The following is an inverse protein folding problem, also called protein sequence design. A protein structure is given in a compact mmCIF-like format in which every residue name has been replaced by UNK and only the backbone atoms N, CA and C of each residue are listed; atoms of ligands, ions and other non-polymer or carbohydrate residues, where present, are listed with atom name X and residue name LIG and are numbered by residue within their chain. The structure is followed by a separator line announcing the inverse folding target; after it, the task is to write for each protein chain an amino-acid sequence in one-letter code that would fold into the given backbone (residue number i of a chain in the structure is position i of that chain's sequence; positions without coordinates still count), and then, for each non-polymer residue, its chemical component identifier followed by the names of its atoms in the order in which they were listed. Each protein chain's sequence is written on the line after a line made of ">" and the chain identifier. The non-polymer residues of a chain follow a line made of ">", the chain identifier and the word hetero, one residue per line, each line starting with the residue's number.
data_IF_862592041517
#
_entry.id   IF_862592041517
#
_cell.length_a   1.000
_cell.length_b   1.000
_cell.length_c   1.000
_cell.angle_alpha   90.00
_cell.angle_beta   90.00
_cell.angle_gamma   90.00
#
_symmetry.space_group_name_H-M   'P 1'
#
loop_
_entity.id
_entity.type
_entity.pdbx_description
1 polymer ?
#
# COMPACT_ATOMS: atom_id res chain seq x y z
N UNK A 1 -16.53 -13.14 -22.77
CA UNK A 1 -16.32 -12.22 -21.70
C UNK A 1 -16.81 -11.07 -21.75
N UNK A 2 -16.93 -10.17 -20.74
CA UNK A 2 -17.71 -8.25 -20.70
C UNK A 2 -16.01 -7.68 -21.10
N UNK A 3 -16.16 -6.77 -22.04
CA UNK A 3 -14.85 -5.68 -22.70
C UNK A 3 -14.04 -5.42 -20.96
N UNK A 4 -15.32 -4.88 -19.76
CA UNK A 4 -14.73 -4.56 -18.98
C UNK A 4 -14.10 -5.99 -18.14
N UNK A 5 -14.61 -7.01 -18.25
CA UNK A 5 -14.03 -8.02 -17.50
C UNK A 5 -12.48 -8.28 -17.90
N UNK A 6 -12.68 -8.28 -19.20
CA UNK A 6 -11.42 -8.69 -19.96
C UNK A 6 -10.54 -7.44 -19.42
N UNK A 7 -10.30 -6.05 -19.26
CA UNK A 7 -9.89 -5.05 -19.34
C UNK A 7 -9.00 -4.83 -17.82
N UNK A 8 -9.98 -5.65 -16.55
CA UNK A 8 -9.63 -5.77 -15.57
C UNK A 8 -9.18 -6.98 -14.82
N UNK A 9 -9.19 -8.13 -15.46
CA UNK A 9 -8.35 -9.11 -15.52
C UNK A 9 -6.99 -8.58 -16.25
N UNK A 10 -6.72 -7.76 -17.22
CA UNK A 10 -5.60 -7.79 -17.45
C UNK A 10 -5.10 -6.61 -16.62
N UNK A 11 -5.55 -5.61 -16.47
CA UNK A 11 -4.88 -4.74 -15.58
C UNK A 11 -4.45 -5.34 -14.16
N UNK A 12 -5.35 -6.33 -13.49
CA UNK A 12 -4.69 -7.19 -12.11
C UNK A 12 -3.79 -7.52 -12.98
N UNK A 13 -3.66 -8.86 -13.97
CA UNK A 13 -2.73 -9.49 -14.34
C UNK A 13 -0.74 -8.51 -14.59
N UNK A 14 -0.96 -6.95 -14.89
CA UNK A 14 -0.03 -6.65 -15.46
C UNK A 14 0.65 -6.46 -13.47
N UNK A 15 -0.60 -5.66 -13.14
CA UNK A 15 -0.05 -5.11 -11.69
C UNK A 15 0.55 -6.41 -11.01
N UNK A 16 -0.24 -7.77 -11.13
CA UNK A 16 0.84 -8.81 -10.12
C UNK A 16 1.75 -9.60 -11.03
N UNK A 17 2.26 -9.04 -12.10
CA UNK A 17 3.65 -9.34 -12.93
C UNK A 17 4.58 -8.51 -11.99
N UNK A 18 4.03 -6.88 -12.43
CA UNK A 18 4.70 -6.25 -11.71
C UNK A 18 5.31 -5.89 -10.05
N UNK A 19 4.48 -6.47 -9.30
CA UNK A 19 4.57 -6.72 -7.94
C UNK A 19 5.48 -7.54 -7.31
N UNK A 20 5.07 -8.73 -8.36
CA UNK A 20 6.22 -10.16 -8.27
C UNK A 20 7.62 -10.30 -8.31
N UNK A 21 7.96 -8.68 -9.32
CA UNK A 21 9.16 -8.67 -9.89
C UNK A 21 9.02 -7.70 -9.18
N UNK A 22 9.33 -7.05 -8.78
CA UNK A 22 9.60 -5.98 -7.40
C UNK A 22 9.91 -6.92 -6.13
N UNK A 23 9.15 -7.55 -5.70
CA UNK A 23 9.49 -8.53 -4.78
C UNK A 23 10.58 -9.67 -4.95
N UNK A 24 11.01 -10.11 -6.11
CA UNK A 24 11.58 -10.52 -6.46
C UNK A 24 13.24 -9.81 -6.41
N UNK A 25 13.04 -8.28 -6.95
CA UNK A 25 14.13 -7.92 -6.55
C UNK A 25 14.61 -7.21 -5.00
N UNK A 26 13.85 -7.00 -4.80
CA UNK A 26 14.06 -7.40 -3.27
C UNK A 26 14.78 -8.33 -2.39
N UNK A 27 13.86 -9.56 -2.62
CA UNK A 27 14.56 -10.99 -2.01
C UNK A 27 16.01 -11.12 -2.90
N UNK A 28 16.07 -10.94 -4.12
CA UNK A 28 17.71 -11.00 -4.68
C UNK A 28 18.59 -10.05 -4.11
N UNK A 29 18.04 -8.63 -3.90
CA UNK A 29 19.09 -7.57 -3.45
C UNK A 29 19.24 -8.19 -1.85
N UNK A 30 18.89 -8.91 -0.79
CA UNK A 30 18.78 -9.45 0.09
C UNK A 30 19.62 -10.48 0.20
N UNK A 31 19.57 -11.74 -0.88
CA UNK A 31 20.14 -12.84 -1.53
C UNK A 31 21.76 -12.50 -1.52
N UNK A 32 22.17 -11.14 -2.22
CA UNK A 32 23.13 -11.05 -2.87
C UNK A 32 24.04 -10.17 -1.75
N UNK A 33 23.06 -9.92 -0.41
CA UNK A 33 24.07 -9.34 0.25
C UNK A 33 24.53 -7.82 0.44
N UNK A 34 23.55 -7.22 -0.46
CA UNK A 34 23.84 -5.75 -1.17
C UNK A 34 23.44 -4.47 0.25
N UNK A 35 23.61 -3.07 0.23
CA UNK A 35 23.50 -2.50 1.24
C UNK A 35 22.19 -2.19 0.65
N UNK A 36 21.50 -1.80 2.36
CA UNK A 36 20.46 -1.50 2.15
C UNK A 36 19.87 -0.70 1.16
N UNK A 37 20.40 0.60 0.98
CA UNK A 37 20.21 1.38 -0.37
C UNK A 37 20.41 1.21 -1.52
N UNK A 38 21.14 0.03 -1.98
CA UNK A 38 21.46 -0.60 -2.93
C UNK A 38 20.04 -1.29 -3.30
N UNK A 39 19.86 -2.32 -2.46
CA UNK A 39 18.16 -2.49 -2.58
C UNK A 39 16.86 -1.65 -2.65
N UNK A 40 16.58 -0.85 -2.05
CA UNK A 40 16.02 0.34 -2.26
C UNK A 40 16.15 1.02 -3.53
N UNK A 41 17.10 1.64 -3.63
CA UNK A 41 17.39 2.18 -5.10
C UNK A 41 16.80 1.18 -6.50
N UNK A 42 16.99 -0.14 -6.01
CA UNK A 42 16.58 -0.90 -7.31
C UNK A 42 15.24 -1.37 -7.50
N UNK A 43 14.37 -1.32 -5.88
CA UNK A 43 12.95 -1.78 -6.26
C UNK A 43 12.33 -0.81 -6.10
N UNK A 44 12.35 0.46 -5.34
CA UNK A 44 11.39 1.66 -5.43
C UNK A 44 11.22 2.30 -6.99
N UNK A 45 12.24 2.43 -8.04
CA UNK A 45 11.44 3.18 -8.69
C UNK A 45 10.04 2.30 -9.91
N UNK A 46 10.20 0.86 -9.69
CA UNK A 46 9.18 -0.12 -9.72
C UNK A 46 7.55 -0.12 -9.00
N UNK A 47 8.41 -0.12 -7.95
CA UNK A 47 7.48 -0.21 -6.92
C UNK A 47 6.49 1.26 -6.63
N UNK A 48 6.93 2.89 -7.13
CA UNK A 48 6.77 3.71 -7.69
C UNK A 48 5.75 4.00 -8.73
N UNK A 49 6.19 3.41 -9.62
CA UNK A 49 5.71 3.06 -10.77
C UNK A 49 4.22 2.29 -10.87
N UNK A 50 3.99 1.61 -10.12
CA UNK A 50 3.13 0.23 -9.66
C UNK A 50 2.10 1.10 -8.54
N UNK A 51 2.44 1.88 -7.95
CA UNK A 51 1.82 2.61 -6.79
C UNK A 51 1.22 3.59 -7.13
N UNK A 52 1.82 4.24 -8.39
CA UNK A 52 0.96 5.50 -9.07
C UNK A 52 -0.39 5.26 -9.87
N UNK A 53 0.08 3.79 -10.24
CA UNK A 53 -0.91 3.11 -11.31
C UNK A 53 -1.90 2.51 -10.64
N UNK A 54 -1.78 2.38 -9.38
CA UNK A 54 -2.77 1.89 -8.62
C UNK A 54 -3.78 2.89 -7.98
N UNK A 55 -3.65 4.48 -8.73
CA UNK A 55 -4.88 5.45 -8.88
C UNK A 55 -5.79 4.73 -9.52
N UNK A 56 -5.56 4.13 -10.57
CA UNK A 56 -6.56 4.09 -11.45
C UNK A 56 -8.26 2.98 -10.88
N UNK A 57 -7.66 2.30 -9.52
CA UNK A 57 -8.74 1.56 -8.88
C UNK A 57 -9.52 2.40 -8.18
N UNK A 58 -8.71 3.28 -8.10
CA UNK A 58 -10.15 4.62 -7.41
C UNK A 58 -10.70 4.89 -8.18
N UNK A 59 -10.15 4.98 -9.74
CA UNK A 59 -11.11 5.61 -10.82
C UNK A 59 -12.08 4.16 -11.23
N UNK A 60 -11.89 3.20 -11.35
CA UNK A 60 -12.39 2.25 -11.33
C UNK A 60 -13.72 2.21 -10.12
N UNK A 61 -13.45 2.13 -9.47
CA UNK A 61 -14.72 2.23 -8.13
C UNK A 61 -15.43 3.48 -8.35
N UNK A 62 -14.94 4.67 -9.04
CA UNK A 62 -15.44 5.65 -8.93
C UNK A 62 -16.66 5.79 -10.45
N UNK A 63 -16.38 5.19 -11.47
CA UNK A 63 -17.04 4.51 -12.45
C UNK A 63 -17.88 3.58 -12.31
N UNK A 64 -17.67 2.82 -11.17
CA UNK A 64 -18.72 1.63 -10.42
C UNK A 64 -18.60 0.43 -11.51
N UNK A 65 -17.09 0.17 -11.66
CA UNK A 65 -16.65 -0.92 -12.44
C UNK A 65 -16.19 -1.89 -11.03
N UNK A 66 -16.04 -1.98 -10.16
CA UNK A 66 -15.40 -2.47 -8.67
C UNK A 66 -16.35 -2.25 -7.68
N UNK A 67 -17.03 -2.59 -7.08
CA UNK A 67 -17.75 -2.41 -5.79
C UNK A 67 -17.30 -2.09 -4.60
N UNK A 68 -16.61 -1.22 -4.72
CA UNK A 68 -15.70 -0.64 -3.52
C UNK A 68 -15.68 0.96 -3.12
N UNK A 69 -15.82 1.53 -2.31
CA UNK A 69 -15.95 3.18 -2.28
C UNK A 69 -14.60 3.78 -2.58
N UNK A 70 -14.90 4.71 -3.49
CA UNK A 70 -13.97 5.19 -4.60
C UNK A 70 -13.55 6.51 -3.25
N UNK A 71 -14.41 7.13 -2.15
CA UNK A 71 -13.74 7.77 -1.31
C UNK A 71 -12.52 7.00 -0.41
N UNK A 72 -12.47 5.56 -0.05
CA UNK A 72 -12.05 4.83 0.71
C UNK A 72 -10.77 4.47 -0.03
N UNK A 73 -10.40 3.74 -1.44
CA UNK A 73 -9.92 3.60 -2.01
C UNK A 73 -8.54 4.84 -2.19
N UNK A 74 -9.17 6.19 -2.30
CA UNK A 74 -8.17 7.00 -2.63
C UNK A 74 -7.44 7.46 -1.44
N UNK A 75 -8.48 7.56 0.08
CA UNK A 75 -7.74 7.61 1.06
C UNK A 75 -6.02 6.46 1.19
N UNK A 76 -6.60 5.26 0.81
CA UNK A 76 -5.91 4.27 0.97
C UNK A 76 -4.87 4.32 0.35
N UNK A 77 -4.77 4.50 -0.70
CA UNK A 77 -3.81 5.04 -2.11
C UNK A 77 -3.25 6.59 -1.59
N UNK A 78 -3.54 7.35 -1.15
CA UNK A 78 -3.09 8.41 -0.86
C UNK A 78 -2.18 8.66 0.78
N UNK A 79 -2.59 7.41 1.29
CA UNK A 79 -1.50 7.44 2.34
C UNK A 79 -0.26 6.85 1.99
N UNK A 80 -0.28 5.58 1.31
CA UNK A 80 0.79 5.19 0.69
C UNK A 80 1.93 6.25 -0.04
N UNK A 81 1.00 6.31 -0.85
CA UNK A 81 1.51 7.74 -1.90
C UNK A 81 2.36 8.69 -0.89
N UNK A 82 1.78 9.26 -0.33
CA UNK A 82 2.25 10.39 0.77
C UNK A 82 3.43 9.61 1.54
N UNK A 83 3.34 8.80 1.85
CA UNK A 83 4.45 8.12 2.26
C UNK A 83 5.92 7.92 1.69
N UNK A 84 5.31 6.99 0.48
CA UNK A 84 6.42 6.57 -0.59
C UNK A 84 7.01 8.08 -1.39
N UNK A 85 6.61 8.81 -2.14
CA UNK A 85 6.47 10.33 -2.64
C UNK A 85 7.03 11.16 -2.09
N UNK A 86 6.26 11.77 -1.25
CA UNK A 86 6.51 12.90 -0.66
C UNK A 86 7.58 12.58 0.66
N UNK A 87 7.66 11.26 1.29
CA UNK A 87 8.66 11.82 2.92
C UNK A 87 9.91 10.33 2.08
N UNK A 88 9.96 9.02 1.61
CA UNK A 88 10.80 8.65 1.25
C UNK A 88 11.72 8.72 0.52
N UNK A 89 11.11 8.53 -0.90
CA UNK A 89 11.61 9.35 -1.97
C UNK A 89 12.64 10.78 -1.93
N UNK A 90 12.27 11.69 -1.47
CA UNK A 90 13.15 12.91 -1.60
C UNK A 90 13.72 13.34 -0.36
N UNK A 91 13.75 11.94 0.73
CA UNK A 91 14.91 12.06 1.52
C UNK A 91 16.01 10.47 1.42
N UNK A 92 16.46 10.79 1.02
CA UNK A 92 17.93 9.87 0.30
C UNK A 92 18.80 9.29 1.69
N UNK A 93 18.33 9.57 2.73
CA UNK A 93 19.24 9.26 4.33
C UNK A 93 18.10 8.53 5.07
N UNK A 94 16.82 8.07 4.31
CA UNK A 94 15.99 7.20 4.57
C UNK A 94 16.03 5.62 3.27
N UNK A 95 16.94 6.15 2.26
CA UNK A 95 16.67 4.74 1.52
C UNK A 95 17.69 3.43 2.19
N UNK A 96 18.59 4.08 3.09
CA UNK A 96 19.44 3.30 3.56
C UNK A 96 19.03 2.31 5.20
N UNK A 97 17.63 3.00 5.57
CA UNK A 97 17.00 2.39 6.86
C UNK A 97 16.44 1.26 6.58
N UNK A 98 16.57 0.62 7.24
CA UNK A 98 16.03 -1.04 7.27
C UNK A 98 14.25 -0.80 7.49
N UNK A 99 13.46 0.02 8.27
CA UNK A 99 12.08 0.52 7.87
C UNK A 99 11.56 0.34 6.38
N UNK A 100 12.46 1.50 5.53
CA UNK A 100 12.17 1.45 3.92
C UNK A 100 12.33 0.11 3.38
N UNK A 101 13.16 -0.87 3.50
CA UNK A 101 13.21 -2.42 3.09
C UNK A 101 11.76 -3.29 3.36
N UNK A 102 11.59 -2.54 4.84
CA UNK A 102 10.47 -3.68 5.54
C UNK A 102 9.41 -3.27 5.12
N UNK A 103 8.74 -1.88 4.72
CA UNK A 103 7.31 -1.21 4.27
C UNK A 103 7.30 -1.82 2.70
N UNK A 104 8.84 -1.68 1.79
CA UNK A 104 8.33 -2.20 0.26
C UNK A 104 8.85 -3.42 0.38
N UNK A 105 9.26 -4.51 1.00
CA UNK A 105 8.40 -5.69 1.47
C UNK A 105 7.12 -6.14 1.61
N UNK A 106 6.70 -5.86 2.77
CA UNK A 106 5.74 -5.50 3.29
C UNK A 106 4.04 -5.50 1.94
N UNK A 107 4.48 -4.26 1.39
CA UNK A 107 3.65 -3.73 0.66
C UNK A 107 3.84 -4.91 -0.75
N UNK A 108 4.96 -5.13 -0.81
CA UNK A 108 5.24 -6.07 -2.36
C UNK A 108 4.41 -7.84 -2.18
N UNK A 109 4.89 -7.99 -0.96
CA UNK A 109 4.16 -9.38 -0.78
C UNK A 109 2.79 -9.44 -0.56
N UNK A 110 2.09 -8.37 0.07
CA UNK A 110 0.60 -7.67 0.22
C UNK A 110 0.06 -8.09 -1.27
N UNK A 111 0.81 -7.26 -2.05
CA UNK A 111 0.06 -7.06 -3.26
C UNK A 111 0.48 -8.43 -4.19
N UNK A 112 1.52 -9.06 -3.69
CA UNK A 112 2.03 -10.14 -4.75
C UNK A 112 0.53 -11.04 -4.38
N UNK A 113 -0.09 -11.49 -3.41
CA UNK A 113 -1.65 -11.67 -3.10
C UNK A 113 -2.74 -10.99 -3.98
N UNK A 114 -2.37 -10.04 -3.65
CA UNK A 114 -3.67 -9.57 -4.02
C UNK A 114 -4.26 -9.19 -5.75
N UNK A 115 -3.30 -8.62 -6.37
CA UNK A 115 -3.82 -8.83 -7.73
C UNK A 115 -3.84 -10.12 -8.16
N UNK A 116 -3.41 -11.08 -7.95
CA UNK A 116 -4.03 -11.98 -8.32
C UNK A 116 -4.66 -13.07 -7.91
N UNK A 117 -5.32 -12.95 -6.99
CA UNK A 117 -6.46 -12.96 -6.31
C UNK A 117 -7.52 -12.07 -7.30
N UNK A 118 -7.33 -10.58 -7.99
CA UNK A 118 -8.28 -9.83 -8.52
C UNK A 118 -8.56 -10.58 -9.77
N UNK A 119 -7.35 -10.90 -10.62
CA UNK A 119 -7.26 -11.22 -11.54
C UNK A 119 -7.84 -12.53 -11.84
N UNK A 120 -7.98 -13.83 -10.57
CA UNK A 120 -8.73 -15.04 -10.64
C UNK A 120 -10.46 -14.92 -10.59
N UNK A 121 -10.45 -13.73 -9.68
CA UNK A 121 -11.62 -13.58 -8.91
C UNK A 121 -12.47 -12.65 -10.37
N UNK A 122 -11.89 -12.00 -11.05
CA UNK A 122 -12.75 -11.36 -11.92
C UNK A 122 -13.17 -12.35 -13.33
N UNK A 123 -12.37 -13.18 -13.56
CA UNK A 123 -12.29 -14.59 -14.16
C UNK A 123 -13.50 -15.67 -13.86
N UNK A 124 -13.77 -15.06 -12.69
CA UNK A 124 -14.73 -16.30 -11.81
C UNK A 124 -13.79 -17.40 -11.30
N UNK A 125 -13.10 -17.30 -11.69
CA UNK A 125 -12.06 -19.06 -11.13
C UNK A 125 -10.96 -19.14 -10.06
N UNK A 126 -11.27 -17.86 -9.02
CA UNK A 126 -10.41 -18.05 -8.16
C UNK A 126 -10.41 -18.72 -6.86
N UNK A 127 -9.03 -19.32 -7.01
CA UNK A 127 -9.03 -20.61 -6.01
C UNK A 127 -8.97 -20.53 -4.86
N UNK A 128 -9.88 -21.57 -3.86
CA UNK A 128 -10.06 -21.26 -2.39
C UNK A 128 -9.02 -21.05 -1.49
N UNK A 129 -7.57 -21.03 -1.71
CA UNK A 129 -6.35 -21.31 -1.12
C UNK A 129 -5.84 -19.45 -1.22
N UNK A 130 -5.66 -19.53 -2.74
CA UNK A 130 -5.54 -17.66 -3.32
C UNK A 130 -6.39 -16.73 -2.12
N UNK A 131 -7.76 -17.28 -2.03
CA UNK A 131 -8.84 -16.36 -1.67
C UNK A 131 -8.40 -16.50 0.66
N UNK A 132 -7.99 -17.72 0.61
CA UNK A 132 -7.56 -17.56 2.25
C UNK A 132 -6.31 -17.01 2.00
N UNK A 133 -5.45 -17.14 1.20
CA UNK A 133 -4.11 -16.25 2.12
C UNK A 133 -4.45 -14.66 1.56
N UNK A 134 -5.08 -13.90 0.76
CA UNK A 134 -5.86 -12.99 0.64
C UNK A 134 -6.11 -12.24 2.18
N UNK A 135 -7.07 -12.92 2.29
CA UNK A 135 -7.84 -12.59 3.88
C UNK A 135 -6.77 -13.22 5.10
N UNK A 136 -5.97 -13.49 5.02
CA UNK A 136 -4.69 -14.02 6.16
C UNK A 136 -3.75 -13.14 6.17
N UNK A 137 -2.98 -12.81 5.19
CA UNK A 137 -1.64 -12.95 5.16
C UNK A 137 -1.10 -11.17 5.90
N UNK A 138 -2.54 -9.93 5.31
CA UNK A 138 -2.42 -8.99 6.28
C UNK A 138 -2.43 -8.98 7.59
N UNK A 139 -2.69 -10.28 8.14
CA UNK A 139 -2.43 -10.09 10.07
C UNK A 139 -1.08 -9.71 9.96
N UNK A 140 0.34 -10.12 9.72
CA UNK A 140 1.01 -9.85 9.90
C UNK A 140 1.77 -8.94 9.15
N UNK A 141 1.65 -8.81 7.90
CA UNK A 141 1.91 -7.70 6.82
C UNK A 141 1.47 -6.08 7.09
N UNK A 142 0.12 -5.85 7.63
CA UNK A 142 -0.45 -5.07 7.48
C UNK A 142 0.17 -3.93 8.91
N UNK A 143 0.30 -4.49 10.36
CA UNK A 143 0.98 -4.21 11.41
C UNK A 143 2.07 -3.52 11.07
N UNK A 144 3.06 -4.87 10.53
CA UNK A 144 4.63 -4.71 10.00
C UNK A 144 4.78 -3.22 9.09
N UNK A 145 4.07 -3.38 8.12
CA UNK A 145 4.05 -2.11 6.97
C UNK A 145 3.48 -0.54 7.36
N UNK A 146 2.89 -0.74 8.57
CA UNK A 146 2.78 0.38 9.12
C UNK A 146 3.27 1.30 10.29
N UNK A 147 3.57 0.04 10.91
CA UNK A 147 4.77 0.31 11.64
C UNK A 147 6.33 1.00 11.34
N UNK A 148 6.64 0.31 10.59
CA UNK A 148 7.76 1.03 9.01
C UNK A 148 7.45 2.64 8.51
N UNK A 149 6.00 2.68 8.12
CA UNK A 149 5.76 3.48 7.30
C UNK A 149 6.15 4.77 8.40
N UNK A 150 5.04 4.66 9.54
CA UNK A 150 5.42 5.41 10.86
C UNK A 150 6.98 5.86 11.24
N UNK A 151 7.68 5.20 11.45
CA UNK A 151 9.43 4.63 11.68
C UNK A 151 9.91 5.55 10.17
N UNK A 152 9.81 5.81 9.57
CA UNK A 152 10.03 6.75 8.10
C UNK A 152 9.26 8.18 8.28
N UNK A 153 8.14 8.44 8.54
CA UNK A 153 7.60 9.44 8.43
C UNK A 153 8.52 10.08 10.76
N UNK A 154 8.77 9.82 10.99
CA UNK A 154 9.15 9.81 12.40
C UNK A 154 11.04 10.12 11.95
N UNK A 155 11.64 9.01 11.40
CA UNK A 155 12.83 9.97 11.05
C UNK A 155 12.88 10.90 10.19
N UNK A 156 11.64 11.06 9.42
CA UNK A 156 11.73 12.45 7.95
C UNK A 156 11.58 13.77 8.61
N UNK A 157 11.11 13.92 10.40
CA UNK A 157 10.69 14.85 10.60
C UNK A 157 11.91 15.87 11.04
N UNK A 158 13.03 15.78 10.98
CA UNK A 158 13.91 16.41 11.16
C UNK A 158 14.76 16.99 9.90
N UNK A 159 14.24 16.63 8.84
CA UNK A 159 15.13 17.29 7.38
C UNK A 159 14.10 18.00 7.14
N UNK A 160 12.38 17.48 7.31
CA UNK A 160 11.41 18.14 7.02
C UNK A 160 11.18 19.54 7.60
N UNK A 161 11.63 19.92 9.22
CA UNK A 161 11.55 20.74 9.87
C UNK A 161 12.43 21.95 9.19
N UNK A 162 13.69 21.40 8.59
CA UNK A 162 14.80 21.96 8.36
C UNK A 162 14.25 22.39 6.79
N UNK A 163 14.23 21.76 5.88
CA UNK A 163 14.18 22.13 4.59
C UNK A 163 12.46 22.66 4.30
N UNK A 164 11.57 22.28 4.92
CA UNK A 164 10.19 23.05 4.58
C UNK A 164 9.56 22.63 3.43
N UNK A 165 9.88 21.03 3.04
CA UNK A 165 9.25 21.09 1.40
C UNK A 165 7.75 21.17 1.63
N UNK A 166 7.08 21.87 0.51
CA UNK A 166 5.70 21.91 0.39
C UNK A 166 4.74 22.40 1.69
N UNK A 167 5.76 23.64 1.62
CA UNK A 167 5.05 24.69 3.14
C UNK A 167 4.52 25.48 1.64
N UNK A 168 3.33 26.51 1.87
CA UNK A 168 2.61 27.73 1.21
C UNK A 168 2.41 28.52 1.95
N UNK A 169 3.37 29.63 2.54
CA UNK A 169 3.32 30.81 3.37
C UNK A 169 2.50 31.68 2.22
N UNK A 170 1.44 32.13 2.94
CA UNK A 170 0.16 33.28 2.63
C UNK A 170 0.71 34.32 3.24
N UNK A 171 0.20 35.69 2.49
CA UNK A 171 0.98 37.09 3.44
C UNK A 171 -0.39 37.37 4.04
N UNK A 172 -1.11 37.07 4.30
CA UNK A 172 -2.30 37.58 5.20
C UNK A 172 -2.26 36.71 6.40
N UNK A 173 -2.23 37.11 8.06
CA UNK A 173 -2.10 36.77 9.49
C UNK A 173 -3.16 35.78 9.61
N UNK A 174 -4.14 35.86 8.74
CA UNK A 174 -5.58 34.78 8.86
C UNK A 174 -5.87 33.81 7.88
N UNK A 175 -4.91 33.43 7.13
CA UNK A 175 -4.91 32.36 5.96
C UNK A 175 -4.14 31.37 6.43
N UNK A 176 -4.83 30.01 6.60
CA UNK A 176 -4.09 29.01 6.91
C UNK A 176 -2.99 28.26 6.31
N UNK A 177 -1.75 28.38 6.53
CA UNK A 177 -0.58 28.13 6.03
C UNK A 177 -0.39 26.72 6.44
N UNK A 178 0.12 26.12 4.93
CA UNK A 178 0.01 24.53 4.91
C UNK A 178 1.24 24.47 5.23
N UNK A 179 2.01 23.80 6.66
CA UNK A 179 3.17 23.32 6.86
C UNK A 179 3.30 21.46 6.50
N UNK A 180 4.03 21.30 5.85
CA UNK A 180 4.19 19.69 5.89
C UNK A 180 4.24 18.97 6.81
N UNK A 181 5.82 19.35 7.88
CA UNK A 181 6.34 19.13 8.96
C UNK A 181 5.17 18.81 9.92
N UNK A 182 4.18 19.96 10.25
CA UNK A 182 2.91 19.82 11.47
C UNK A 182 2.06 18.87 10.45
N UNK A 183 1.85 18.80 9.48
CA UNK A 183 0.97 17.85 8.80
C UNK A 183 1.51 16.51 9.23
N UNK A 184 2.82 15.69 9.09
CA UNK A 184 3.33 14.77 9.48
C UNK A 184 3.51 14.40 11.41
N UNK A 185 3.27 15.50 11.91
CA UNK A 185 3.12 15.36 13.50
C UNK A 185 1.93 15.14 13.37
N UNK A 186 0.76 15.85 13.08
CA UNK A 186 -0.78 15.16 13.06
C UNK A 186 -0.92 13.86 12.70
N UNK A 187 -0.49 13.32 11.36
CA UNK A 187 -0.52 12.49 10.90
C UNK A 187 -0.22 11.40 11.50
N UNK A 188 1.00 11.39 12.49
CA UNK A 188 1.63 10.20 13.47
C UNK A 188 1.22 10.04 14.43
N UNK A 189 0.48 11.43 14.75
CA UNK A 189 -0.35 11.26 16.04
C UNK A 189 -1.94 10.38 15.55
N UNK A 190 -2.27 10.58 14.76
CA UNK A 190 -3.39 10.33 14.38
C UNK A 190 -3.58 8.87 13.29
N UNK A 191 -2.52 8.43 13.18
CA UNK A 191 -2.36 7.16 12.38
C UNK A 191 -2.47 5.67 13.25
N UNK A 192 -1.94 5.53 14.37
CA UNK A 192 -2.66 4.51 15.56
C UNK A 192 -4.65 4.30 15.25
N UNK A 193 -5.07 5.27 15.17
CA UNK A 193 -6.53 5.69 14.96
C UNK A 193 -6.90 5.29 14.04
N UNK A 194 -6.49 5.52 13.07
CA UNK A 194 -6.89 5.22 11.42
C UNK A 194 -6.32 3.73 11.35
N UNK A 195 -4.99 3.46 11.47
CA UNK A 195 -4.45 1.98 11.43
C UNK A 195 -5.43 1.33 11.66
N UNK A 196 -5.97 1.22 13.31
CA UNK A 196 -7.22 0.63 13.89
C UNK A 196 -8.36 0.03 13.43
N UNK A 197 -8.63 1.10 12.58
CA UNK A 197 -10.13 1.24 11.74
C UNK A 197 -10.25 0.64 10.63
N UNK A 198 -8.97 0.55 9.76
CA UNK A 198 -8.58 -0.39 8.59
C UNK A 198 -8.65 -1.51 9.03
N UNK A 199 -7.52 -1.75 10.45
CA UNK A 199 -7.56 -3.31 10.52
C UNK A 199 -8.87 -4.14 10.81
N UNK A 200 -9.20 -3.30 11.68
CA UNK A 200 -10.69 -4.07 11.96
C UNK A 200 -11.44 -4.00 10.92
N UNK A 201 -11.58 -3.57 10.19
CA UNK A 201 -12.50 -3.58 8.65
C UNK A 201 -11.96 -5.04 8.24
N UNK A 202 -10.53 -5.30 8.09
CA UNK A 202 -9.88 -6.35 7.14
C UNK A 202 -9.93 -7.52 8.11
N UNK A 203 -10.62 -7.79 9.86
CA UNK A 203 -10.71 -8.54 10.33
C UNK A 203 -11.91 -9.06 10.08
N UNK A 204 -12.63 -7.76 9.93
CA UNK A 204 -14.69 -8.16 9.71
C UNK A 204 -14.90 -8.44 8.67
N UNK A 205 -14.01 -8.16 7.23
CA UNK A 205 -14.09 -9.15 6.07
C UNK A 205 -13.83 -10.06 5.98
N UNK A 206 -12.43 -10.77 6.67
CA UNK A 206 -11.58 -11.98 6.60
C UNK A 206 -13.42 -12.65 7.25
N UNK A 207 -13.58 -12.54 8.68
CA UNK A 207 -14.78 -13.14 9.20
C UNK A 207 -15.98 -13.31 8.09
N UNK A 208 -16.04 -12.31 7.48
CA UNK A 208 -17.42 -12.33 6.54
C UNK A 208 -17.05 -14.04 5.34
N UNK A 209 -15.88 -13.48 4.62
CA UNK A 209 -15.44 -14.35 3.96
C UNK A 209 -15.21 -15.89 4.37
N UNK A 210 -13.84 -16.01 5.02
CA UNK A 210 -13.97 -17.17 5.39
C UNK A 210 -15.02 -17.66 6.71
N UNK A 211 -15.28 -17.33 7.39
CA UNK A 211 -16.14 -17.64 8.45
C UNK A 211 -17.68 -18.44 7.65
N UNK A 212 -18.20 -17.99 6.92
CA UNK A 212 -19.27 -18.76 5.70
C UNK A 212 -18.87 -19.64 5.11
N UNK A 213 -17.50 -19.97 4.27
CA UNK A 213 -17.25 -20.98 4.17
C UNK A 213 -17.24 -22.68 5.16
N UNK A 214 -16.64 -22.37 6.68
CA UNK A 214 -16.94 -23.18 7.46
C UNK A 214 -18.15 -23.75 7.92
N UNK A 215 -19.28 -22.83 7.13
CA UNK A 215 -20.74 -23.23 8.02
C UNK A 215 -21.03 -23.87 6.89
N UNK A 216 -20.48 -24.04 5.66
CA UNK A 216 -20.74 -24.69 4.30
C UNK A 216 -20.49 -26.33 4.38
N UNK A 217 -19.27 -26.54 4.89
CA UNK A 217 -18.31 -27.52 4.82
C UNK A 217 -19.22 -28.70 5.89
N UNK A 218 -19.35 -27.53 6.80
CA UNK A 218 -20.49 -28.74 7.89
C UNK A 218 -21.70 -29.39 7.53
N UNK A 219 -22.18 -29.14 6.76
CA UNK A 219 -23.48 -29.30 6.21
C UNK A 219 -23.50 -30.55 5.11
N UNK A 220 -22.83 -30.98 4.30
CA UNK A 220 -22.61 -32.11 3.76
C UNK A 220 -21.46 -33.14 4.43
#
# INVERSE_FOLDING_TARGET
>A
MRLTQAYLALYNAAQAVGWATAFGSLVYGFIQEQSNEQIYDRAAPLIGWLQFASLLETVHAALGLVPSSPLSALMQWGGRSNCLFCVVQPIRALHSDVYALVMLGCWSAAETIRYPQYAAATLGACPGWLTWMRYTMFIPLFPLGTMAEMGLMAAALPDLARRRPYSLDLPNKWNFAFHYHTFIQILLFLYPLLWWQLYSQLLRARSKKLGGASKSAKKD
#
